data_IF_791380568105
#
_entry.id   IF_791380568105
#
_cell.length_a   1.000
_cell.length_b   1.000
_cell.length_c   1.000
_cell.angle_alpha   90.00
_cell.angle_beta   90.00
_cell.angle_gamma   90.00
#
_symmetry.space_group_name_H-M   'P 1'
#
loop_
_entity.id
_entity.type
_entity.pdbx_description
1 polymer ?
#
# COMPACT_ATOMS: atom_id res chain seq x y z
N UNK A 1 29.60 -65.50 -9.32
CA UNK A 1 29.59 -64.44 -9.75
C UNK A 1 30.27 -63.47 -9.62
N UNK A 2 31.53 -62.73 -9.89
CA UNK A 2 32.42 -62.03 -9.26
C UNK A 2 32.14 -60.63 -9.42
N UNK A 3 31.80 -60.06 -8.25
CA UNK A 3 31.76 -58.66 -8.11
C UNK A 3 32.66 -57.58 -9.00
N UNK A 4 31.97 -56.91 -10.56
CA UNK A 4 33.42 -56.10 -10.62
C UNK A 4 33.42 -54.65 -10.25
N UNK A 5 34.73 -54.45 -9.29
CA UNK A 5 35.00 -53.01 -8.43
C UNK A 5 34.61 -52.28 -9.51
N UNK A 6 33.63 -50.99 -9.73
CA UNK A 6 34.09 -49.94 -10.55
C UNK A 6 34.79 -49.28 -9.63
N UNK A 7 36.62 -49.08 -10.35
CA UNK A 7 37.13 -48.01 -9.86
C UNK A 7 36.20 -46.52 -9.94
N UNK A 8 36.05 -45.65 -9.02
CA UNK A 8 35.93 -44.30 -9.06
C UNK A 8 36.78 -43.36 -8.85
N UNK A 9 37.04 -42.21 -10.02
CA UNK A 9 37.76 -41.83 -10.41
C UNK A 9 37.76 -40.52 -9.01
N UNK A 10 39.70 -39.94 -8.57
CA UNK A 10 39.99 -39.15 -7.74
C UNK A 10 39.68 -37.72 -8.06
N UNK A 11 38.64 -36.98 -7.45
CA UNK A 11 37.79 -35.84 -7.28
C UNK A 11 39.00 -34.53 -7.19
N UNK A 12 40.51 -35.11 -7.84
CA UNK A 12 41.50 -33.84 -7.18
C UNK A 12 41.94 -32.86 -8.37
N UNK A 13 40.71 -32.68 -9.12
CA UNK A 13 41.22 -31.78 -10.49
C UNK A 13 40.16 -30.90 -10.47
N UNK A 14 39.27 -30.53 -9.57
CA UNK A 14 38.15 -29.29 -9.74
C UNK A 14 39.10 -27.93 -9.81
N UNK A 15 39.04 -27.40 -10.83
CA UNK A 15 39.68 -26.02 -10.83
C UNK A 15 39.07 -25.09 -9.40
N UNK A 16 40.26 -24.71 -8.61
CA UNK A 16 40.16 -23.90 -7.53
C UNK A 16 38.76 -22.82 -7.77
N UNK A 17 37.68 -22.62 -6.85
CA UNK A 17 37.12 -21.07 -7.57
C UNK A 17 37.70 -20.18 -7.30
N UNK A 18 37.53 -19.78 -8.50
CA UNK A 18 38.34 -17.57 -8.06
C UNK A 18 37.55 -17.24 -7.76
N UNK A 19 38.45 -16.46 -6.61
CA UNK A 19 38.37 -15.71 -5.59
C UNK A 19 36.72 -14.98 -6.34
N UNK A 20 35.59 -14.05 -5.63
CA UNK A 20 35.00 -13.11 -5.89
C UNK A 20 35.76 -11.82 -6.20
N UNK A 21 35.49 -12.12 -7.90
CA UNK A 21 35.87 -10.66 -8.45
C UNK A 21 35.18 -9.52 -7.60
N UNK A 22 35.62 -8.36 -6.79
CA UNK A 22 35.47 -7.47 -6.35
C UNK A 22 34.23 -6.48 -7.10
N UNK A 23 33.13 -5.88 -7.11
CA UNK A 23 32.19 -5.45 -7.91
C UNK A 23 32.72 -4.43 -8.55
N UNK A 24 32.79 -4.18 -9.93
CA UNK A 24 33.32 -2.94 -10.29
C UNK A 24 32.98 -1.64 -9.85
N UNK A 25 34.03 -1.10 -9.67
CA UNK A 25 33.71 0.87 -9.09
C UNK A 25 33.85 1.62 -10.08
N UNK A 26 33.25 2.98 -9.52
CA UNK A 26 33.70 3.89 -10.58
C UNK A 26 34.83 4.31 -10.90
N UNK A 27 36.16 3.72 -10.13
CA UNK A 27 37.34 4.32 -11.07
C UNK A 27 38.01 2.64 -11.96
N UNK A 28 37.28 1.86 -11.66
CA UNK A 28 37.64 1.07 -13.09
C UNK A 28 36.88 1.42 -14.07
N UNK A 29 35.56 2.08 -13.89
CA UNK A 29 34.83 3.14 -15.15
C UNK A 29 35.95 4.01 -15.70
N UNK A 30 36.09 5.10 -14.72
CA UNK A 30 37.04 5.86 -15.37
C UNK A 30 38.30 5.67 -15.78
N UNK A 31 38.85 4.18 -15.47
CA UNK A 31 40.26 3.77 -16.46
C UNK A 31 39.79 3.76 -17.63
N UNK A 32 39.12 2.90 -17.73
CA UNK A 32 38.31 2.17 -19.21
C UNK A 32 38.18 2.87 -20.30
N UNK A 33 37.32 4.19 -19.54
CA UNK A 33 36.61 4.89 -20.30
C UNK A 33 37.81 6.20 -20.86
N UNK A 34 39.26 6.42 -19.87
CA UNK A 34 39.84 6.75 -20.59
C UNK A 34 39.60 8.96 -19.48
N UNK A 35 39.01 9.01 -18.42
CA UNK A 35 38.55 9.65 -18.08
C UNK A 35 39.18 10.35 -16.67
N UNK A 36 38.59 11.13 -16.20
CA UNK A 36 38.62 11.46 -14.24
C UNK A 36 37.23 10.48 -13.38
N UNK A 37 37.31 10.35 -11.92
CA UNK A 37 36.07 9.97 -11.76
C UNK A 37 35.14 10.77 -11.41
N UNK A 38 35.65 12.31 -11.25
CA UNK A 38 34.51 12.97 -11.11
C UNK A 38 34.06 13.33 -13.15
N UNK A 39 34.37 12.95 -14.27
CA UNK A 39 33.85 13.37 -15.24
C UNK A 39 32.64 11.50 -15.45
N UNK A 40 33.21 10.84 -15.09
CA UNK A 40 31.86 9.16 -14.91
C UNK A 40 30.71 9.93 -13.64
N UNK A 41 31.19 10.31 -12.81
CA UNK A 41 30.26 10.53 -11.86
C UNK A 41 29.45 11.55 -12.49
N UNK A 42 30.00 13.00 -12.84
CA UNK A 42 28.83 13.75 -14.08
C UNK A 42 27.76 12.97 -14.29
N UNK A 43 28.97 12.26 -15.37
CA UNK A 43 28.04 11.81 -16.71
C UNK A 43 26.90 10.85 -16.03
N UNK A 44 27.12 9.78 -15.08
CA UNK A 44 26.54 8.42 -14.42
C UNK A 44 25.18 9.06 -14.18
N UNK A 45 25.08 10.38 -13.20
CA UNK A 45 24.47 11.33 -12.48
C UNK A 45 23.90 12.37 -13.17
N UNK A 46 23.75 12.48 -14.42
CA UNK A 46 23.06 13.27 -15.38
C UNK A 46 23.76 15.00 -14.60
N UNK A 47 24.00 15.18 -13.63
CA UNK A 47 24.26 16.22 -13.68
C UNK A 47 24.81 17.48 -14.74
N UNK A 48 23.41 18.35 -14.64
CA UNK A 48 23.98 19.19 -15.82
C UNK A 48 24.43 20.57 -15.27
N UNK A 49 25.32 20.53 -14.52
CA UNK A 49 26.23 21.94 -14.56
C UNK A 49 27.53 21.80 -14.91
N UNK A 50 28.04 20.69 -15.38
CA UNK A 50 29.11 20.62 -16.20
C UNK A 50 28.67 20.38 -17.69
N UNK A 51 29.25 20.93 -18.69
CA UNK A 51 29.48 20.79 -20.23
C UNK A 51 29.93 19.32 -20.63
N UNK A 52 30.00 18.15 -20.49
CA UNK A 52 31.01 17.13 -21.10
C UNK A 52 30.48 16.78 -22.81
N UNK A 53 31.67 16.71 -23.37
CA UNK A 53 30.52 15.67 -25.10
C UNK A 53 30.13 14.83 -24.92
N UNK A 54 29.73 14.89 -25.51
CA UNK A 54 28.65 13.36 -26.20
C UNK A 54 29.66 12.36 -26.64
N UNK A 55 30.32 12.47 -27.18
CA UNK A 55 31.91 11.12 -27.85
C UNK A 55 32.46 11.09 -26.04
N UNK A 56 32.23 11.85 -25.11
CA UNK A 56 33.42 11.70 -23.72
C UNK A 56 31.91 10.89 -22.86
N UNK A 57 30.30 10.97 -23.05
CA UNK A 57 29.21 10.81 -22.55
C UNK A 57 29.20 8.76 -23.14
N UNK A 58 29.14 8.84 -24.00
CA UNK A 58 29.63 8.04 -25.12
C UNK A 58 29.91 6.58 -24.03
N UNK A 59 31.07 7.04 -24.26
CA UNK A 59 32.77 6.32 -23.46
C UNK A 59 31.97 6.14 -22.47
N UNK A 60 31.85 6.55 -21.06
CA UNK A 60 31.55 6.55 -19.81
C UNK A 60 30.56 5.35 -20.10
N UNK A 61 29.27 5.79 -20.82
CA UNK A 61 28.39 4.76 -20.58
C UNK A 61 28.79 3.20 -21.39
N UNK A 62 29.82 3.17 -22.38
CA UNK A 62 29.99 2.06 -23.11
C UNK A 62 31.17 1.15 -21.88
N UNK A 63 32.10 1.54 -21.15
CA UNK A 63 32.48 1.26 -20.34
C UNK A 63 32.07 0.95 -18.99
N UNK A 64 30.97 1.60 -18.54
CA UNK A 64 29.77 1.49 -17.25
C UNK A 64 29.52 -0.39 -17.51
N UNK A 65 28.61 -0.09 -18.52
CA UNK A 65 27.95 -1.72 -19.38
C UNK A 65 28.85 -2.53 -19.27
N UNK A 66 30.38 -2.60 -19.96
CA UNK A 66 31.35 -3.60 -20.25
C UNK A 66 31.57 -4.36 -18.84
N UNK A 67 31.68 -3.04 -17.91
CA UNK A 67 31.83 -3.63 -16.11
C UNK A 67 30.83 -4.09 -16.12
N UNK A 68 29.81 -4.17 -16.57
CA UNK A 68 28.70 -3.83 -15.65
C UNK A 68 28.31 -3.66 -14.43
N UNK A 69 29.15 -2.09 -14.57
CA UNK A 69 28.81 -0.99 -13.27
C UNK A 69 27.77 -0.24 -12.87
N UNK A 70 26.86 -0.74 -11.91
CA UNK A 70 26.19 -0.01 -10.95
C UNK A 70 26.53 1.14 -10.31
N UNK A 71 25.88 2.02 -10.85
CA UNK A 71 26.06 3.66 -9.76
C UNK A 71 25.76 3.13 -8.57
N UNK A 72 26.40 2.70 -7.03
CA UNK A 72 26.07 2.68 -5.87
C UNK A 72 24.89 3.61 -5.55
N UNK A 73 23.71 3.35 -5.28
CA UNK A 73 23.02 4.05 -4.83
C UNK A 73 23.32 4.98 -3.14
N UNK A 74 24.00 4.35 -2.13
CA UNK A 74 24.44 4.74 -1.09
C UNK A 74 25.68 6.22 -1.40
N UNK A 75 26.52 5.94 -2.35
CA UNK A 75 27.49 6.85 -2.85
C UNK A 75 26.67 7.80 -3.24
N UNK A 76 25.94 8.01 -3.94
CA UNK A 76 24.91 9.05 -4.65
C UNK A 76 24.35 10.18 -3.69
N UNK A 77 23.61 8.75 -2.80
CA UNK A 77 22.94 9.71 -1.56
C UNK A 77 24.11 10.39 -0.25
N UNK A 78 25.28 9.43 -0.55
CA UNK A 78 26.30 10.86 0.69
C UNK A 78 27.05 11.92 -0.06
N UNK A 79 27.08 12.02 -1.14
CA UNK A 79 27.51 13.15 -2.09
C UNK A 79 26.12 14.00 -1.90
N UNK A 80 25.03 14.01 -2.68
CA UNK A 80 23.48 14.81 -2.62
C UNK A 80 23.31 15.09 -0.82
N UNK A 81 23.91 14.55 -0.10
CA UNK A 81 23.36 14.73 1.40
C UNK A 81 22.27 14.26 1.63
N UNK A 82 21.44 13.89 1.10
CA UNK A 82 20.55 12.87 0.93
C UNK A 82 20.20 11.71 -0.34
N UNK A 83 19.57 11.07 0.57
CA UNK A 83 18.85 10.11 -0.43
C UNK A 83 17.48 10.06 -1.41
N UNK A 84 17.31 8.81 -2.43
CA UNK A 84 15.91 9.52 -3.01
C UNK A 84 15.40 8.05 -2.81
N UNK A 85 15.21 7.75 -1.75
CA UNK A 85 14.24 6.42 -1.14
C UNK A 85 13.16 7.04 -0.83
N UNK A 86 12.07 6.83 -1.15
CA UNK A 86 10.54 6.83 -0.13
C UNK A 86 10.18 5.35 0.48
N UNK A 87 10.47 5.56 2.06
CA UNK A 87 10.10 4.05 2.25
C UNK A 87 8.50 4.36 2.43
N UNK A 88 7.96 3.26 2.08
CA UNK A 88 6.69 2.82 2.76
C UNK A 88 6.57 1.67 3.78
N UNK A 89 6.34 1.94 5.30
CA UNK A 89 5.84 0.41 5.66
C UNK A 89 4.97 -0.45 5.36
N UNK A 90 5.15 -2.28 5.00
CA UNK A 90 4.38 -2.68 4.62
C UNK A 90 3.10 -2.49 5.73
N UNK A 91 1.77 -2.36 4.86
CA UNK A 91 0.41 -2.93 5.59
C UNK A 91 0.33 -3.84 6.81
N UNK A 92 -0.08 -3.40 8.00
CA UNK A 92 -0.50 -4.47 9.09
C UNK A 92 -1.76 -5.16 8.94
N UNK A 93 -2.18 -4.76 7.90
CA UNK A 93 -3.39 -5.60 7.73
C UNK A 93 -3.38 -6.01 6.31
N UNK A 94 -4.45 -7.12 5.78
CA UNK A 94 -4.21 -7.92 4.33
C UNK A 94 -4.76 -6.47 3.88
N UNK A 95 -3.71 -6.51 2.21
CA UNK A 95 -3.69 -5.77 1.57
C UNK A 95 -5.46 -6.30 0.32
N UNK A 96 -6.57 -5.51 0.31
CA UNK A 96 -7.16 -6.27 -0.64
C UNK A 96 -6.51 -5.15 -2.11
N UNK A 97 -7.49 -5.44 -3.37
CA UNK A 97 -7.25 -4.77 -4.89
C UNK A 97 -7.50 -3.57 -5.11
N UNK A 98 -8.30 -2.25 -3.93
CA UNK A 98 -8.45 -1.51 -4.06
C UNK A 98 -6.61 -0.21 -3.02
N UNK A 99 -5.89 -1.38 -2.00
CA UNK A 99 -4.73 -1.24 -2.25
C UNK A 99 -4.16 -1.06 -2.87
N UNK A 100 -3.62 -2.38 -3.94
CA UNK A 100 -2.85 -2.64 -4.68
C UNK A 100 -2.61 -1.91 -5.90
N UNK A 101 -4.28 -1.47 -6.10
CA UNK A 101 -3.97 -0.32 -7.42
C UNK A 101 -3.56 0.91 -6.88
N UNK A 102 -3.79 1.67 -5.55
CA UNK A 102 -3.14 2.48 -5.29
C UNK A 102 -2.15 2.76 -5.19
N UNK A 103 -1.37 1.65 -4.22
CA UNK A 103 -0.24 1.56 -4.66
C UNK A 103 0.85 1.39 -5.67
N UNK A 104 0.50 0.67 -6.73
CA UNK A 104 0.98 0.32 -7.88
C UNK A 104 0.89 2.25 -8.61
N UNK A 105 -0.43 2.82 -8.82
CA UNK A 105 -0.32 4.15 -9.47
C UNK A 105 0.54 5.21 -9.00
N UNK A 106 0.90 5.19 -7.23
CA UNK A 106 1.67 6.09 -6.76
C UNK A 106 3.29 5.67 -6.70
N UNK A 107 3.77 4.31 -6.51
CA UNK A 107 5.09 3.76 -7.39
C UNK A 107 5.41 4.09 -8.14
N UNK A 108 4.60 4.34 -9.57
CA UNK A 108 4.77 4.87 -10.75
C UNK A 108 5.08 5.93 -10.93
N UNK A 109 4.15 7.38 -9.97
CA UNK A 109 4.29 8.52 -10.10
C UNK A 109 5.55 9.01 -9.48
N UNK A 110 6.15 8.36 -8.01
CA UNK A 110 7.05 8.72 -7.32
C UNK A 110 8.27 8.10 -8.14
N UNK A 111 8.70 7.03 -9.39
CA UNK A 111 9.23 7.03 -10.16
C UNK A 111 9.56 7.89 -10.94
N UNK A 112 8.60 8.47 -11.92
CA UNK A 112 8.44 9.50 -12.38
C UNK A 112 9.14 10.50 -11.99
N UNK A 113 9.33 10.53 -11.00
CA UNK A 113 10.14 11.74 -10.09
C UNK A 113 11.30 11.57 -9.52
N UNK A 114 12.16 10.44 -10.35
CA UNK A 114 13.44 9.69 -9.91
C UNK A 114 13.18 9.36 -8.04
N UNK A 115 12.03 8.86 -7.57
CA UNK A 115 12.32 8.63 -6.47
C UNK A 115 12.13 7.02 -6.29
N UNK A 116 12.89 6.18 -5.55
CA UNK A 116 12.71 5.11 -5.41
C UNK A 116 12.01 4.25 -3.97
N UNK A 117 10.99 4.04 -4.63
CA UNK A 117 9.89 3.44 -3.37
C UNK A 117 10.39 2.03 -3.34
N UNK A 118 10.77 1.64 -1.51
CA UNK A 118 11.05 0.89 -0.78
C UNK A 118 9.83 0.55 0.25
N UNK A 119 9.24 -1.18 -0.13
CA UNK A 119 8.29 -1.20 0.87
C UNK A 119 9.47 -1.82 2.20
N UNK A 120 9.30 -1.52 3.39
CA UNK A 120 9.46 -2.12 4.43
C UNK A 120 8.26 -2.97 5.51
N UNK A 121 8.81 -4.19 5.47
CA UNK A 121 8.36 -5.35 6.13
C UNK A 121 8.88 -5.35 7.44
N UNK A 122 7.36 -4.76 8.45
CA UNK A 122 8.19 -4.20 9.46
C UNK A 122 6.97 -5.08 10.61
N UNK A 123 7.04 -6.59 10.88
CA UNK A 123 5.91 -7.08 11.37
C UNK A 123 6.53 -7.13 12.72
N UNK A 124 5.36 -6.55 13.75
CA UNK A 124 5.53 -6.84 15.14
C UNK A 124 6.08 -5.16 15.63
N UNK A 125 6.73 -4.16 14.68
CA UNK A 125 7.03 -2.85 15.29
C UNK A 125 6.13 -2.09 15.24
N UNK A 126 5.81 -1.01 16.02
CA UNK A 126 5.48 0.37 16.40
C UNK A 126 5.96 1.25 16.92
N UNK A 127 5.07 2.43 16.70
CA UNK A 127 5.41 3.83 17.41
C UNK A 127 7.28 4.58 16.71
N UNK A 128 7.94 4.58 18.09
CA UNK A 128 9.44 4.87 17.62
C UNK A 128 10.26 3.98 17.61
N UNK A 129 9.79 2.49 17.56
CA UNK A 129 10.71 1.22 17.48
C UNK A 129 10.53 1.18 16.24
N UNK A 130 9.26 1.17 15.77
CA UNK A 130 9.18 1.43 14.04
C UNK A 130 9.85 2.19 13.26
N UNK A 131 9.76 3.62 14.11
CA UNK A 131 10.32 4.81 13.33
C UNK A 131 12.00 4.75 13.37
N UNK A 132 12.77 3.95 14.30
CA UNK A 132 14.26 3.91 14.59
C UNK A 132 14.50 2.58 13.54
N UNK A 133 13.56 1.72 13.00
CA UNK A 133 14.14 0.93 12.36
C UNK A 133 14.01 1.32 10.75
N UNK A 134 12.89 2.19 10.57
CA UNK A 134 12.90 3.04 9.70
C UNK A 134 13.60 3.89 9.38
N UNK A 135 14.24 4.71 10.01
CA UNK A 135 15.35 5.31 9.66
C UNK A 135 16.76 4.97 9.65
N UNK A 136 17.33 3.71 10.18
CA UNK A 136 18.38 3.01 9.57
C UNK A 136 18.65 3.11 7.78
N UNK A 137 17.06 2.79 7.23
CA UNK A 137 17.75 3.24 5.77
C UNK A 137 17.60 4.63 5.85
N UNK A 138 17.73 5.42 5.90
CA UNK A 138 17.83 6.91 5.71
C UNK A 138 17.13 7.46 4.25
N UNK A 139 15.83 7.52 4.56
CA UNK A 139 15.31 7.43 3.87
C UNK A 139 14.78 9.02 3.46
N UNK A 140 14.33 9.60 2.59
CA UNK A 140 14.12 11.28 2.18
C UNK A 140 13.05 11.76 2.37
N UNK A 141 12.21 10.62 2.40
CA UNK A 141 10.57 10.71 3.10
C UNK A 141 10.47 9.03 3.46
N UNK A 142 9.08 9.26 4.44
CA UNK A 142 8.36 8.18 5.04
C UNK A 142 6.62 8.50 4.86
N UNK A 143 6.26 7.42 3.99
CA UNK A 143 4.39 7.57 3.92
C UNK A 143 4.04 6.12 4.58
N UNK A 144 3.68 6.49 5.29
CA UNK A 144 2.88 5.32 6.51
C UNK A 144 1.61 5.82 6.33
N UNK A 145 0.78 4.24 5.52
CA UNK A 145 -0.56 4.20 5.57
C UNK A 145 -1.03 3.49 6.68
N UNK A 146 -2.37 4.08 7.38
CA UNK A 146 -2.69 3.39 8.66
C UNK A 146 -2.28 3.87 9.59
N UNK A 147 -1.87 2.94 10.39
CA UNK A 147 -1.52 3.67 11.90
C UNK A 147 -0.12 4.32 11.96
N UNK A 148 0.02 5.82 11.80
CA UNK A 148 1.49 6.32 12.23
C UNK A 148 2.27 5.80 13.25
N UNK A 149 3.91 6.55 13.13
CA UNK A 149 4.32 6.80 14.30
C UNK A 149 3.53 7.98 15.02
N UNK A 150 4.24 8.11 16.13
CA UNK A 150 3.47 8.98 17.55
C UNK A 150 4.48 10.72 16.60
N UNK A 151 4.52 11.65 17.53
CA UNK A 151 5.00 12.81 17.42
C UNK A 151 6.57 12.53 17.31
N UNK A 152 7.12 11.66 18.37
CA UNK A 152 8.02 11.50 18.76
C UNK A 152 9.08 10.49 17.96
N UNK A 153 8.32 9.89 17.05
CA UNK A 153 8.41 8.81 15.95
C UNK A 153 8.81 9.49 14.66
N UNK A 154 7.83 10.67 14.55
CA UNK A 154 8.02 11.44 13.50
C UNK A 154 9.42 12.61 13.59
N UNK A 155 9.66 13.06 14.81
CA UNK A 155 10.82 13.96 14.93
C UNK A 155 12.30 12.51 14.81
N UNK A 156 12.10 11.23 15.12
CA UNK A 156 13.65 10.58 14.76
C UNK A 156 13.47 10.37 13.23
N UNK A 157 12.46 10.09 12.51
CA UNK A 157 12.83 10.14 11.50
C UNK A 157 13.32 11.81 10.72
N UNK A 158 12.82 12.93 10.96
CA UNK A 158 12.91 13.74 10.32
C UNK A 158 14.86 13.94 10.95
N UNK A 159 15.10 13.53 12.49
CA UNK A 159 16.34 13.73 12.56
C UNK A 159 17.32 12.81 12.00
N UNK A 160 17.05 11.59 11.81
CA UNK A 160 17.74 10.90 10.55
C UNK A 160 17.75 11.46 9.17
N UNK A 161 17.18 12.59 8.90
CA UNK A 161 17.36 13.15 7.52
C UNK A 161 16.56 13.07 6.73
N UNK A 162 15.15 12.24 6.86
CA UNK A 162 13.67 12.53 6.33
C UNK A 162 13.15 13.91 6.25
N UNK A 163 13.31 14.34 5.12
CA UNK A 163 12.94 15.69 4.75
C UNK A 163 11.07 15.90 5.09
N UNK A 164 10.44 14.85 4.27
CA UNK A 164 9.29 14.22 4.74
C UNK A 164 8.53 13.18 5.19
N UNK A 165 7.53 13.60 5.99
CA UNK A 165 6.58 12.39 7.00
C UNK A 165 5.20 12.31 6.21
N UNK A 166 4.55 11.29 5.77
CA UNK A 166 3.36 11.70 5.17
C UNK A 166 2.45 11.06 6.33
N UNK A 167 1.41 10.93 6.87
CA UNK A 167 0.68 10.12 7.05
C UNK A 167 -0.90 9.93 6.56
N UNK A 168 -1.15 8.43 6.03
CA UNK A 168 -2.74 8.63 5.61
C UNK A 168 -3.48 7.66 6.78
N UNK A 169 -4.07 8.52 7.14
CA UNK A 169 -5.18 8.06 8.45
C UNK A 169 -6.10 8.89 9.35
N UNK A 170 -7.00 8.49 9.85
CA UNK A 170 -8.05 8.85 11.03
C UNK A 170 -7.38 10.34 11.56
N UNK A 171 -6.19 10.42 12.28
CA UNK A 171 -5.64 11.45 13.08
C UNK A 171 -4.18 12.21 12.29
N UNK A 172 -4.20 13.82 12.33
CA UNK A 172 -2.91 14.14 11.99
C UNK A 172 -2.09 13.94 13.34
N UNK A 173 -0.64 13.64 12.75
CA UNK A 173 0.37 13.36 13.72
C UNK A 173 1.34 15.15 13.81
N UNK A 174 1.65 14.92 14.63
CA UNK A 174 2.38 16.21 15.05
C UNK A 174 3.94 16.29 14.27
N UNK A 175 4.15 17.76 13.51
CA UNK A 175 5.32 17.18 12.35
C UNK A 175 5.43 16.60 11.19
N UNK A 176 3.75 15.62 10.92
CA UNK A 176 4.13 14.78 9.54
C UNK A 176 2.74 15.84 9.21
N UNK A 177 2.98 15.66 7.52
CA UNK A 177 1.76 16.08 6.51
C UNK A 177 0.45 14.68 6.78
N UNK A 178 -0.38 15.59 6.89
CA UNK A 178 -1.67 14.63 7.21
C UNK A 178 -2.67 14.15 5.99
N UNK A 179 -3.06 13.42 5.40
CA UNK A 179 -3.76 13.19 5.08
C UNK A 179 -4.52 12.47 5.42
N UNK A 180 -6.26 12.54 5.70
CA UNK A 180 -6.93 12.19 6.54
C UNK A 180 -8.12 11.50 6.07
N UNK A 181 -8.32 10.27 6.81
CA UNK A 181 -9.25 9.24 6.06
C UNK A 181 -10.59 9.08 6.92
N UNK A 182 -11.16 9.69 7.26
CA UNK A 182 -12.56 9.26 7.93
C UNK A 182 -13.29 8.09 7.26
N UNK A 183 -13.05 6.90 7.61
CA UNK A 183 -13.84 5.71 7.43
C UNK A 183 -15.53 5.39 7.51
N UNK A 184 -16.05 6.24 8.78
CA UNK A 184 -17.16 6.11 8.96
C UNK A 184 -18.15 7.03 8.23
N UNK A 185 -17.67 7.25 6.99
CA UNK A 185 -18.45 8.16 5.74
C UNK A 185 -18.66 7.28 5.46
N UNK A 186 -18.28 6.40 4.87
CA UNK A 186 -18.76 4.91 3.96
C UNK A 186 -19.83 4.30 4.81
N UNK A 187 -19.46 3.87 6.50
CA UNK A 187 -20.74 3.29 6.36
C UNK A 187 -21.63 3.92 7.13
N UNK A 188 -21.62 5.24 6.89
CA UNK A 188 -22.78 5.87 7.05
C UNK A 188 -23.67 6.12 5.80
N UNK A 189 -22.72 6.61 4.37
CA UNK A 189 -23.42 6.22 3.02
C UNK A 189 -24.25 5.15 2.84
N UNK A 190 -23.22 3.61 3.12
CA UNK A 190 -23.87 2.63 2.77
C UNK A 190 -25.32 2.09 3.83
N UNK A 191 -25.05 2.14 4.94
CA UNK A 191 -26.96 2.17 5.64
C UNK A 191 -27.14 3.35 5.16
N UNK A 192 -27.08 4.21 5.25
CA UNK A 192 -28.13 5.13 4.56
C UNK A 192 -29.01 5.09 3.41
N UNK A 193 -28.03 4.61 2.28
CA UNK A 193 -28.78 4.07 0.99
C UNK A 193 -29.63 2.73 2.02
N UNK A 194 -29.51 2.05 2.17
CA UNK A 194 -30.02 0.85 2.52
C UNK A 194 -31.44 1.40 3.26
N UNK A 195 -31.85 2.28 4.14
CA UNK A 195 -32.51 2.83 4.98
C UNK A 195 -33.29 4.04 4.26
N UNK A 196 -32.83 4.13 3.09
CA UNK A 196 -34.01 5.04 2.05
C UNK A 196 -34.70 3.98 0.99
N UNK A 197 -34.19 3.03 0.97
CA UNK A 197 -34.66 2.47 0.34
C UNK A 197 -35.79 1.54 1.01
N UNK A 198 -35.76 1.68 2.33
CA UNK A 198 -36.74 0.84 3.00
C UNK A 198 -36.53 -0.19 3.80
N UNK A 199 -34.91 -0.06 4.02
CA UNK A 199 -34.68 -1.21 4.93
C UNK A 199 -34.62 -1.37 6.25
N UNK A 200 -35.19 -1.96 6.96
CA UNK A 200 -35.02 -1.37 8.62
C UNK A 200 -34.09 -2.19 9.61
N UNK A 201 -33.59 -3.71 9.07
CA UNK A 201 -32.97 -4.03 9.50
C UNK A 201 -31.60 -4.58 9.38
N UNK A 202 -30.93 -3.82 9.54
CA UNK A 202 -29.48 -4.21 8.45
C UNK A 202 -28.62 -4.63 9.35
N UNK A 203 -27.88 -5.48 8.98
CA UNK A 203 -26.73 -6.45 9.54
C UNK A 203 -25.56 -5.40 8.86
N UNK A 204 -23.92 -5.31 9.96
CA UNK A 204 -23.21 -4.74 9.68
C UNK A 204 -21.27 -5.44 9.54
N UNK A 205 -21.03 -6.41 8.30
CA UNK A 205 -20.48 -7.41 8.70
C UNK A 205 -19.26 -6.55 9.34
N UNK A 206 -18.44 -7.07 10.13
CA UNK A 206 -17.18 -6.57 10.92
C UNK A 206 -16.10 -7.80 10.46
N UNK A 207 -14.87 -7.60 9.99
CA UNK A 207 -14.45 -8.42 9.70
C UNK A 207 -13.25 -9.14 10.87
N UNK A 208 -13.20 -10.22 11.20
CA UNK A 208 -12.49 -11.33 12.41
C UNK A 208 -11.05 -11.04 11.89
N UNK A 209 -10.12 -10.59 10.76
CA UNK A 209 -9.36 -10.65 10.70
C UNK A 209 -8.14 -9.35 11.12
N UNK A 210 -7.38 -9.86 11.54
CA UNK A 210 -6.20 -8.86 11.97
C UNK A 210 -5.82 -7.36 11.91
N UNK A 211 -6.26 -6.28 12.22
CA UNK A 211 -5.44 -5.32 11.50
C UNK A 211 -6.59 -4.21 10.69
N UNK A 212 -7.52 -5.40 10.46
CA UNK A 212 -8.71 -4.45 9.96
C UNK A 212 -9.51 -3.47 10.79
N UNK A 213 -9.65 -3.50 12.19
CA UNK A 213 -10.28 -2.50 13.01
C UNK A 213 -10.09 -0.83 12.66
N UNK A 214 -8.99 -0.82 11.99
CA UNK A 214 -8.67 0.37 11.46
C UNK A 214 -9.78 0.93 10.40
N UNK A 215 -10.17 0.12 10.00
CA UNK A 215 -11.26 0.59 8.69
C UNK A 215 -12.72 0.34 9.44
N UNK A 216 -13.22 -1.11 9.68
CA UNK A 216 -14.09 -1.49 10.03
C UNK A 216 -15.07 -1.22 11.19
N UNK A 217 -13.82 -0.48 12.43
CA UNK A 217 -14.54 0.59 13.57
C UNK A 217 -15.30 1.54 13.24
N UNK A 218 -14.64 2.39 12.54
CA UNK A 218 -15.91 3.66 11.83
C UNK A 218 -16.56 3.58 11.32
N UNK A 219 -16.23 2.41 10.03
CA UNK A 219 -17.48 1.96 9.29
C UNK A 219 -18.90 1.51 10.43
N UNK A 220 -18.70 1.12 11.14
CA UNK A 220 -19.37 0.49 12.05
C UNK A 220 -19.98 1.58 12.44
N UNK A 221 -19.16 2.68 13.33
CA UNK A 221 -20.03 3.82 13.52
C UNK A 221 -20.56 4.88 12.83
N UNK A 222 -19.99 4.75 11.77
CA UNK A 222 -20.81 5.63 10.38
C UNK A 222 -21.94 5.20 10.25
N UNK A 223 -22.21 3.39 10.42
CA UNK A 223 -23.12 2.87 10.02
C UNK A 223 -24.37 2.91 11.34
N UNK A 224 -23.84 3.06 12.43
CA UNK A 224 -25.05 3.08 13.81
C UNK A 224 -25.19 4.84 13.72
N UNK A 225 -24.58 5.79 13.47
CA UNK A 225 -25.03 6.93 12.92
C UNK A 225 -25.63 6.95 11.91
N UNK A 226 -25.93 6.41 11.33
CA UNK A 226 -26.72 7.02 9.38
C UNK A 226 -28.57 6.33 10.15
N UNK A 227 -28.87 5.33 11.00
CA UNK A 227 -29.63 4.79 11.65
C UNK A 227 -30.42 5.89 12.54
N UNK A 228 -29.97 6.77 13.69
CA UNK A 228 -30.44 8.14 14.54
C UNK A 228 -31.45 8.30 13.91
N UNK A 229 -32.34 8.50 14.47
CA UNK A 229 -33.83 9.71 14.61
C UNK A 229 -34.32 8.41 13.45
N UNK A 230 -34.19 6.96 12.99
CA UNK A 230 -34.80 6.42 12.20
C UNK A 230 -35.35 4.88 12.76
N UNK A 231 -36.48 4.51 12.37
CA UNK A 231 -36.94 3.02 12.82
C UNK A 231 -36.14 1.58 12.69
N UNK A 232 -35.15 2.17 12.03
CA UNK A 232 -33.83 0.91 11.35
C UNK A 232 -33.44 0.81 12.61
N UNK A 233 -32.58 -0.45 12.59
CA UNK A 233 -31.49 -0.92 13.80
C UNK A 233 -30.06 -1.35 12.61
N UNK A 234 -29.15 -1.30 13.47
CA UNK A 234 -28.07 -1.95 12.84
C UNK A 234 -27.22 -3.29 13.88
N UNK A 235 -26.62 -4.40 13.69
CA UNK A 235 -26.98 -5.48 14.05
C UNK A 235 -25.07 -5.45 13.61
N UNK A 236 -24.40 -5.77 13.95
CA UNK A 236 -22.89 -6.27 14.31
C UNK A 236 -22.89 -7.75 13.54
N UNK A 237 -22.37 -8.35 12.63
CA UNK A 237 -21.70 -9.43 12.20
C UNK A 237 -20.34 -10.05 11.99
N UNK A 238 -20.10 -10.27 13.24
CA UNK A 238 -18.55 -11.03 12.84
C UNK A 238 -18.29 -12.35 11.96
N UNK A 239 -17.15 -11.27 11.12
CA UNK A 239 -17.08 -12.47 9.84
C UNK A 239 -15.30 -12.75 9.39
N UNK A 240 -15.23 -13.77 9.09
CA UNK A 240 -13.83 -13.88 8.51
C UNK A 240 -13.52 -14.32 7.23
N UNK A 241 -13.11 -14.02 6.33
CA UNK A 241 -13.29 -13.82 5.06
C UNK A 241 -12.52 -15.30 4.43
N UNK A 242 -13.74 -16.24 4.78
CA UNK A 242 -13.56 -17.78 4.55
C UNK A 242 -14.79 -18.46 4.29
N UNK A 243 -14.80 -19.11 3.54
CA UNK A 243 -15.99 -19.64 2.73
C UNK A 243 -17.18 -20.05 3.72
N UNK A 244 -16.55 -21.50 4.55
CA UNK A 244 -17.49 -21.75 5.30
C UNK A 244 -17.53 -20.75 6.54
N UNK A 245 -16.90 -19.51 6.97
CA UNK A 245 -17.61 -18.49 7.74
C UNK A 245 -18.93 -17.91 7.47
N UNK A 246 -18.62 -17.95 5.90
CA UNK A 246 -19.94 -16.94 5.61
C UNK A 246 -21.18 -18.08 5.63
N UNK A 247 -20.86 -19.59 5.20
CA UNK A 247 -21.79 -20.67 4.87
C UNK A 247 -22.40 -20.61 6.40
N UNK A 248 -21.47 -20.66 7.47
CA UNK A 248 -22.29 -20.39 8.65
C UNK A 248 -22.82 -19.51 8.86
N UNK A 249 -23.03 -18.32 8.81
CA UNK A 249 -23.51 -16.86 8.85
C UNK A 249 -24.76 -17.05 7.69
N UNK A 250 -25.13 -17.38 6.50
CA UNK A 250 -26.03 -17.52 5.36
C UNK A 250 -26.91 -19.21 6.31
N UNK A 251 -26.94 -20.31 6.64
CA UNK A 251 -27.17 -21.26 7.12
C UNK A 251 -28.36 -20.42 8.65
N UNK A 252 -27.92 -19.21 9.12
CA UNK A 252 -28.60 -18.68 10.55
C UNK A 252 -29.69 -17.40 10.11
N UNK A 253 -29.28 -17.48 8.78
CA UNK A 253 -29.83 -16.15 8.00
C UNK A 253 -31.16 -15.84 8.60
N UNK A 254 -32.06 -16.35 8.44
CA UNK A 254 -33.83 -16.61 8.60
C UNK A 254 -33.41 -16.42 10.26
N UNK A 255 -32.99 -16.83 11.18
CA UNK A 255 -33.37 -16.41 12.52
C UNK A 255 -32.65 -15.18 12.74
N UNK A 256 -31.69 -14.81 12.43
CA UNK A 256 -31.08 -13.33 12.66
C UNK A 256 -32.59 -12.37 12.25
N UNK A 257 -33.50 -12.57 11.25
CA UNK A 257 -34.49 -11.32 10.93
C UNK A 257 -33.71 -10.60 9.94
N UNK A 258 -32.46 -10.10 9.31
CA UNK A 258 -32.14 -9.35 8.51
C UNK A 258 -32.96 -8.97 7.58
N UNK A 259 -33.20 -7.92 6.84
CA UNK A 259 -33.62 -7.40 5.65
C UNK A 259 -32.64 -6.77 4.20
N UNK A 260 -31.45 -6.74 5.12
CA UNK A 260 -30.00 -5.50 4.67
C UNK A 260 -29.00 -6.04 5.15
N UNK A 261 -28.09 -5.96 4.54
CA UNK A 261 -26.57 -5.88 4.77
C UNK A 261 -25.54 -4.89 4.39
N UNK A 262 -24.60 -4.54 4.73
CA UNK A 262 -23.43 -3.75 4.58
C UNK A 262 -22.43 -4.46 5.03
N UNK A 263 -21.84 -5.33 3.76
CA UNK A 263 -20.67 -6.38 3.87
C UNK A 263 -19.37 -5.80 3.75
N UNK A 264 -18.54 -4.85 5.10
CA UNK A 264 -17.74 -4.12 5.04
C UNK A 264 -16.86 -3.92 4.03
N UNK A 265 -16.38 -4.61 2.90
CA UNK A 265 -16.17 -4.38 1.65
C UNK A 265 -16.60 -5.20 0.45
N UNK A 266 -16.46 -4.76 -1.02
CA UNK A 266 -17.28 -5.96 -2.04
C UNK A 266 -16.51 -7.81 -1.68
N UNK A 267 -15.35 -7.66 -1.33
CA UNK A 267 -14.54 -8.79 -0.90
C UNK A 267 -15.21 -9.75 -0.12
N UNK A 268 -15.35 -8.96 0.97
CA UNK A 268 -16.40 -9.88 1.89
C UNK A 268 -18.37 -9.66 1.03
N UNK A 269 -18.75 -8.67 0.45
CA UNK A 269 -20.41 -8.84 -0.27
C UNK A 269 -20.16 -10.04 -0.71
N UNK A 270 -19.48 -10.18 -1.93
CA UNK A 270 -18.98 -11.45 -2.88
C UNK A 270 -19.40 -12.86 -2.19
N UNK A 271 -18.30 -12.71 -1.40
CA UNK A 271 -18.21 -14.11 -0.23
C UNK A 271 -19.51 -14.34 0.61
N UNK A 272 -20.68 -13.16 1.01
CA UNK A 272 -21.55 -13.42 1.78
C UNK A 272 -22.64 -13.62 0.71
N UNK A 273 -22.77 -13.39 -0.46
CA UNK A 273 -23.68 -13.01 -1.55
C UNK A 273 -23.48 -14.49 -2.19
N UNK A 274 -22.92 -15.13 -2.07
CA UNK A 274 -22.42 -16.42 -2.52
C UNK A 274 -22.72 -17.49 -1.70
N UNK A 275 -22.65 -17.34 -0.51
CA UNK A 275 -23.20 -18.23 0.58
C UNK A 275 -24.72 -17.92 0.50
N UNK A 276 -25.38 -16.56 0.68
CA UNK A 276 -26.73 -16.15 0.98
C UNK A 276 -27.68 -16.98 -0.15
N UNK A 277 -27.24 -16.76 -1.57
CA UNK A 277 -27.64 -17.55 -2.76
C UNK A 277 -27.51 -19.29 -2.37
N UNK A 278 -26.47 -19.94 -2.23
CA UNK A 278 -26.63 -21.66 -1.92
C UNK A 278 -27.13 -21.65 -0.74
N UNK A 279 -27.67 -20.76 0.17
CA UNK A 279 -29.03 -21.01 1.32
C UNK A 279 -30.49 -20.89 1.05
N UNK A 280 -30.13 -20.12 -0.27
CA UNK A 280 -31.65 -20.13 -0.97
C UNK A 280 -32.58 -18.78 -0.66
N UNK A 281 -31.51 -17.80 -0.20
CA UNK A 281 -31.92 -16.31 0.35
C UNK A 281 -31.93 -15.42 -1.11
N UNK A 282 -32.86 -14.69 -1.61
CA UNK A 282 -33.01 -14.35 -2.72
C UNK A 282 -32.48 -12.87 -2.37
N UNK A 283 -31.46 -12.17 -2.83
CA UNK A 283 -30.60 -10.63 -3.22
C UNK A 283 -31.11 -10.27 -4.56
N UNK A 284 -31.60 -9.07 -4.66
CA UNK A 284 -32.18 -7.96 -3.33
C UNK A 284 -33.31 -8.61 -2.75
N UNK A 285 -33.97 -9.75 -3.01
CA UNK A 285 -35.60 -10.06 -2.96
C UNK A 285 -35.90 -9.77 -0.92
N UNK A 286 -35.31 -10.83 -0.70
CA UNK A 286 -34.98 -10.80 0.79
C UNK A 286 -34.00 -10.13 1.70
N UNK A 287 -32.55 -10.41 0.98
CA UNK A 287 -31.82 -9.06 1.93
C UNK A 287 -31.73 -8.31 0.59
N UNK A 288 -31.27 -7.10 0.98
CA UNK A 288 -30.41 -6.18 0.02
C UNK A 288 -28.89 -6.33 0.47
N UNK A 289 -27.94 -6.32 -0.24
CA UNK A 289 -26.60 -6.36 -0.25
C UNK A 289 -25.88 -5.01 -0.45
N UNK A 290 -24.88 -4.22 0.30
CA UNK A 290 -23.94 -3.31 -0.41
C UNK A 290 -22.53 -3.71 0.43
N UNK A 291 -21.57 -3.55 -0.77
CA UNK A 291 -19.98 -3.68 -0.33
C UNK A 291 -19.89 -2.32 -0.70
N UNK A 292 -18.47 -2.26 -0.18
CA UNK A 292 -17.75 -1.04 -0.77
C UNK A 292 -16.68 -0.88 -1.52
N UNK A 293 -15.51 -0.20 -2.58
CA UNK A 293 -13.94 -0.11 -3.12
C UNK A 293 -14.84 -0.16 -4.45
N UNK A 294 -16.02 -0.24 -5.02
CA UNK A 294 -16.35 -0.75 -6.31
C UNK A 294 -15.57 -1.29 -7.07
N UNK A 295 -15.16 -2.66 -6.50
CA UNK A 295 -14.28 -3.82 -7.43
C UNK A 295 -15.10 -4.11 -8.54
N UNK A 296 -14.22 -3.94 -10.19
CA UNK A 296 -14.26 -4.70 -10.96
C UNK A 296 -15.24 -5.72 -11.25
N UNK A 297 -15.02 -7.04 -10.29
CA UNK A 297 -15.74 -7.77 -10.15
C UNK A 297 -17.07 -7.84 -10.00
N UNK A 298 -17.58 -6.99 -8.58
CA UNK A 298 -19.12 -6.52 -8.70
C UNK A 298 -19.67 -6.38 -9.55
N UNK A 299 -19.30 -5.74 -10.33
CA UNK A 299 -20.04 -5.76 -12.12
C UNK A 299 -20.47 -6.39 -12.25
N UNK A 300 -19.40 -7.90 -12.42
CA UNK A 300 -20.06 -9.40 -13.44
C UNK A 300 -20.84 -10.43 -12.40
N UNK A 301 -20.92 -9.95 -10.89
CA UNK A 301 -22.03 -10.83 -10.32
C UNK A 301 -23.14 -10.47 -10.81
N UNK A 302 -24.22 -11.24 -10.75
CA UNK A 302 -25.72 -11.76 -10.24
C UNK A 302 -26.33 -11.74 -9.12
N UNK A 303 -26.76 -11.02 -8.79
CA UNK A 303 -26.93 -9.85 -9.40
C UNK A 303 -26.12 -8.90 -9.14
N UNK A 304 -25.67 -7.88 -10.10
CA UNK A 304 -24.56 -7.24 -9.78
C UNK A 304 -24.60 -6.21 -9.08
N UNK A 305 -23.25 -6.02 -7.58
CA UNK A 305 -23.42 -5.82 -6.84
C UNK A 305 -23.05 -3.98 -6.48
N UNK A 306 -24.13 -3.82 -5.70
CA UNK A 306 -23.83 -2.61 -5.30
C UNK A 306 -23.22 -2.48 -4.25
N UNK A 307 -22.32 -1.11 -4.09
CA UNK A 307 -21.27 -0.67 -3.32
C UNK A 307 -20.80 0.76 -3.05
N UNK A 308 -20.34 1.13 -2.24
CA UNK A 308 -19.72 2.36 -1.39
C UNK A 308 -18.40 2.69 -3.00
N UNK A 309 -18.79 3.56 -3.67
CA UNK A 309 -17.10 4.42 -4.28
C UNK A 309 -16.46 5.11 -3.75
N UNK A 310 -14.99 4.56 -3.41
CA UNK A 310 -14.15 5.38 -2.50
C UNK A 310 -13.62 6.26 -3.10
N UNK A 311 -13.20 7.51 -2.77
CA UNK A 311 -12.60 8.84 -3.50
C UNK A 311 -11.51 8.95 -2.71
N UNK A 312 -10.74 8.05 -3.22
CA UNK A 312 -9.22 8.47 -2.35
C UNK A 312 -8.40 9.53 -3.44
N UNK A 313 -6.96 10.48 -2.56
CA UNK A 313 -6.50 10.91 -3.33
C UNK A 313 -5.68 9.99 -4.62
N UNK A 314 -5.07 10.71 -5.82
CA UNK A 314 -4.58 10.02 -6.80
C UNK A 314 -2.88 10.01 -6.28
N UNK A 315 -2.62 8.36 -6.77
CA UNK A 315 -1.17 8.39 -6.44
C UNK A 315 -0.08 9.67 -7.30
N UNK A 316 -0.50 10.28 -8.32
CA UNK A 316 -0.30 11.56 -8.58
C UNK A 316 0.01 12.32 -7.69
N UNK A 317 -1.00 12.64 -7.36
CA UNK A 317 -1.61 13.91 -6.03
C UNK A 317 -0.42 14.01 -4.63
N UNK A 318 -0.39 12.36 -4.48
CA UNK A 318 0.48 12.33 -3.13
C UNK A 318 2.03 12.21 -3.36
N UNK A 319 2.08 11.68 -4.54
CA UNK A 319 3.59 11.70 -5.40
C UNK A 319 4.12 13.38 -5.38
N UNK A 320 3.06 14.38 -5.85
CA UNK A 320 3.57 15.93 -6.37
C UNK A 320 3.88 16.30 -4.41
N UNK A 321 2.68 16.22 -3.30
CA UNK A 321 2.94 16.18 -2.43
C UNK A 321 4.32 15.95 -1.68
N UNK A 322 4.72 14.22 -1.73
CA UNK A 322 5.92 14.10 -1.36
C UNK A 322 7.41 14.55 -2.01
N UNK A 323 7.32 14.91 -2.57
CA UNK A 323 8.29 15.44 -3.99
C UNK A 323 8.45 16.86 -3.31
N UNK A 324 6.99 18.07 -3.19
CA UNK A 324 7.30 19.51 -2.34
C UNK A 324 7.70 19.29 -1.21
N UNK A 325 7.43 18.39 -0.38
CA UNK A 325 7.69 18.63 0.97
C UNK A 325 9.55 17.99 1.60
N UNK A 326 9.86 17.22 0.40
CA UNK A 326 11.33 16.73 0.26
C UNK A 326 12.05 17.96 -0.27
N UNK A 327 11.76 19.21 -1.00
CA UNK A 327 12.27 19.80 -1.52
C UNK A 327 11.79 21.54 -0.83
N UNK A 328 11.37 21.46 0.12
CA UNK A 328 10.39 22.42 1.01
C UNK A 328 10.69 21.46 2.38
N UNK A 329 11.33 20.89 3.07
CA UNK A 329 11.33 20.72 4.35
C UNK A 329 11.04 21.83 5.68
N UNK A 330 11.07 22.49 5.53
CA UNK A 330 10.74 23.99 6.44
C UNK A 330 9.36 24.50 5.94
N UNK A 331 8.57 24.07 5.44
CA UNK A 331 7.35 24.23 5.21
C UNK A 331 6.29 23.46 6.20
N UNK A 332 4.84 24.28 6.19
CA UNK A 332 4.56 23.79 7.50
C UNK A 332 3.67 22.70 7.16
N UNK A 333 3.15 21.72 7.97
CA UNK A 333 2.91 20.71 7.44
C UNK A 333 1.17 20.68 6.98
N UNK A 334 1.23 20.13 5.87
CA UNK A 334 -0.09 20.07 4.81
C UNK A 334 -1.33 19.31 5.88
N UNK A 335 -2.37 19.50 6.22
CA UNK A 335 -3.12 18.66 6.19
C UNK A 335 -4.69 18.50 5.60
N UNK A 336 -5.34 17.76 5.02
CA UNK A 336 -6.41 17.14 4.32
C UNK A 336 -7.63 16.18 4.62
N UNK A 337 -8.19 16.76 4.43
CA UNK A 337 -9.68 15.61 4.53
C UNK A 337 -9.81 14.94 2.73
N UNK A 338 -9.30 13.54 2.77
CA UNK A 338 -9.59 13.16 1.34
C UNK A 338 -9.50 12.02 0.73
N UNK A 339 -10.60 11.60 2.38
CA UNK A 339 -11.64 10.46 1.75
C UNK A 339 -12.86 10.78 1.55
N UNK A 340 -13.24 10.69 0.09
CA UNK A 340 -15.24 10.79 -0.13
C UNK A 340 -15.46 9.36 -0.03
N UNK A 341 -16.96 9.25 -0.32
CA UNK A 341 -17.92 8.10 -0.43
C UNK A 341 -18.88 8.13 -1.11
N UNK A 342 -18.82 7.82 -2.15
CA UNK A 342 -20.48 7.80 -3.33
C UNK A 342 -21.44 6.23 -3.31
N UNK A 343 -22.72 6.47 -3.18
CA UNK A 343 -22.95 5.11 -3.31
C UNK A 343 -23.26 4.64 -4.62
N UNK A 344 -22.57 3.87 -5.61
CA UNK A 344 -22.77 3.36 -6.85
C UNK A 344 -23.73 1.98 -6.61
N UNK A 345 -25.16 2.64 -6.61
CA UNK A 345 -26.53 1.25 -7.04
C UNK A 345 -26.45 0.34 -8.17
N UNK A 346 -26.52 -0.92 -8.13
CA UNK A 346 -26.98 -1.76 -8.86
C UNK A 346 -28.18 -2.67 -8.34
N UNK A 347 -27.90 -4.10 -9.00
CA UNK A 347 -28.90 -4.58 -8.52
C UNK A 347 -29.41 -5.30 -7.39
N UNK A 348 -28.03 -5.11 -6.47
CA UNK A 348 -28.17 -6.02 -4.94
C UNK A 348 -28.73 -5.87 -4.25
N UNK A 349 -29.32 -4.30 -4.16
CA UNK A 349 -29.67 -3.52 -2.58
C UNK A 349 -30.80 -2.41 -3.30
#
# INVERSE_FOLDING_TARGET
MPYVMVQIPNPSSAPEPSAPRSAPTSADVARLAGVSRATVSYVLNNAGAVRISEPTRRRVHDAARELGYVPHAAARSLRAGHSRTVLMPAPSFPAGPLYSGFLSELQWALGRLDYTVVQYGSVGLHGDEAARAWAELRPVAVLVPGRGPGPRGVEILKRSGARAVVTLGPEAVEGAHALLMDHAVVGHRAVRHLVERGRRRIGVVVPAEDGLEFFSAPRLAGARDAVRGTDATVTELPLAHEERAAARLADRWDSLGLDAVFAYNDEYAMLLMRALQDAGVRVPGDTALIGADDLMLGRLLRPRLSTVHLELPSGRDLAALVDRAVHDPGAAPERREVLGATVVHRESS
#
